data_IF_241927446041
#
_entry.id   IF_241927446041
#
_cell.length_a   1.000
_cell.length_b   1.000
_cell.length_c   1.000
_cell.angle_alpha   90.00
_cell.angle_beta   90.00
_cell.angle_gamma   90.00
#
_symmetry.space_group_name_H-M   'P 1'
#
loop_
_entity.id
_entity.type
_entity.pdbx_description
1 polymer ?
2 non-polymer ?
#
# COMPACT_ATOMS: atom_id res chain seq x y z
N UNK A 1 13.71 14.22 26.54
CA UNK A 1 12.45 13.87 27.17
C UNK A 1 11.36 13.62 26.15
N UNK A 2 11.63 14.02 24.92
CA UNK A 2 10.68 13.87 23.83
C UNK A 2 10.62 12.43 23.33
N UNK A 3 11.78 11.79 23.25
CA UNK A 3 11.87 10.42 22.80
C UNK A 3 11.26 9.44 23.79
N UNK A 4 11.48 9.70 25.08
CA UNK A 4 10.95 8.83 26.14
C UNK A 4 9.44 8.97 26.18
N UNK A 5 8.96 10.14 25.75
CA UNK A 5 7.55 10.40 25.67
C UNK A 5 6.90 9.47 24.66
N UNK A 6 7.48 9.40 23.46
CA UNK A 6 6.95 8.54 22.41
C UNK A 6 7.01 7.06 22.79
N UNK A 7 8.11 6.64 23.41
CA UNK A 7 8.27 5.26 23.86
C UNK A 7 7.10 4.84 24.74
N UNK A 8 6.84 5.62 25.79
CA UNK A 8 5.77 5.34 26.73
C UNK A 8 4.41 5.34 26.04
N UNK A 9 4.22 6.29 25.13
CA UNK A 9 2.96 6.38 24.40
C UNK A 9 2.75 5.11 23.58
N UNK A 10 3.77 4.74 22.84
CA UNK A 10 3.73 3.54 22.01
C UNK A 10 3.61 2.29 22.87
N UNK A 11 4.24 2.33 24.04
CA UNK A 11 4.17 1.24 25.01
C UNK A 11 2.73 0.94 25.45
N UNK A 12 1.85 1.93 25.29
CA UNK A 12 0.48 1.85 25.79
C UNK A 12 -0.48 1.31 24.74
N UNK A 13 -0.01 1.10 23.52
CA UNK A 13 -0.89 0.65 22.45
C UNK A 13 -0.45 -0.72 21.94
N UNK A 14 0.81 -1.07 22.20
CA UNK A 14 1.34 -2.37 21.80
C UNK A 14 1.15 -3.43 22.88
N UNK A 15 1.38 -4.68 22.50
CA UNK A 15 1.34 -5.80 23.42
C UNK A 15 2.57 -5.78 24.31
N UNK A 16 2.41 -6.26 25.56
CA UNK A 16 3.50 -6.29 26.53
C UNK A 16 4.56 -7.32 26.15
N UNK A 17 5.79 -7.12 26.59
CA UNK A 17 6.81 -8.15 26.51
C UNK A 17 7.79 -8.07 25.35
N UNK A 18 8.57 -9.14 25.23
CA UNK A 18 9.60 -9.27 24.21
C UNK A 18 9.36 -10.55 23.40
N UNK A 19 9.07 -10.41 22.11
CA UNK A 19 8.75 -11.57 21.24
C UNK A 19 9.96 -12.44 20.93
N UNK A 20 11.16 -11.93 21.22
CA UNK A 20 12.40 -12.66 20.95
C UNK A 20 12.45 -13.94 21.77
N UNK A 21 11.66 -13.98 22.83
CA UNK A 21 11.61 -15.15 23.70
C UNK A 21 10.87 -16.31 23.04
N UNK A 22 10.04 -16.03 22.03
CA UNK A 22 9.27 -17.11 21.41
C UNK A 22 9.46 -17.21 19.90
N UNK A 23 10.42 -16.45 19.37
CA UNK A 23 10.73 -16.49 17.95
C UNK A 23 12.14 -17.03 17.68
N UNK A 24 12.33 -17.67 16.53
CA UNK A 24 13.60 -18.27 16.14
C UNK A 24 13.96 -17.98 14.69
N UNK A 25 15.23 -18.20 14.35
CA UNK A 25 15.71 -18.14 12.98
C UNK A 25 15.33 -16.85 12.27
N UNK A 26 15.68 -15.72 12.86
CA UNK A 26 15.45 -14.43 12.22
C UNK A 26 16.25 -14.34 10.95
N UNK A 27 15.57 -13.98 9.86
CA UNK A 27 16.20 -13.90 8.54
C UNK A 27 15.75 -12.63 7.82
N UNK A 28 16.66 -11.67 7.70
CA UNK A 28 16.37 -10.39 7.04
C UNK A 28 15.97 -10.63 5.59
N UNK A 29 14.89 -10.00 5.12
CA UNK A 29 14.45 -10.21 3.74
C UNK A 29 14.26 -8.91 2.97
N UNK A 30 14.28 -7.79 3.67
CA UNK A 30 14.06 -6.51 3.03
C UNK A 30 14.34 -5.32 3.91
N UNK A 31 14.36 -4.15 3.31
CA UNK A 31 14.58 -2.91 4.02
C UNK A 31 13.78 -1.79 3.39
N UNK A 32 12.87 -1.21 4.18
CA UNK A 32 12.09 -0.08 3.72
C UNK A 32 12.71 1.20 4.23
N UNK A 33 12.02 2.31 4.02
CA UNK A 33 12.45 3.59 4.55
C UNK A 33 12.29 3.61 6.07
N UNK A 34 11.21 2.99 6.55
CA UNK A 34 10.86 3.01 7.97
C UNK A 34 11.64 1.99 8.81
N UNK A 35 12.20 0.98 8.14
CA UNK A 35 12.93 -0.05 8.84
C UNK A 35 13.06 -1.32 8.02
N UNK A 36 13.50 -2.40 8.66
CA UNK A 36 13.77 -3.65 7.98
C UNK A 36 12.72 -4.73 8.26
N UNK A 37 12.73 -5.78 7.45
CA UNK A 37 11.78 -6.87 7.59
C UNK A 37 12.48 -8.24 7.69
N UNK A 38 12.11 -9.01 8.70
CA UNK A 38 12.63 -10.36 8.88
C UNK A 38 11.51 -11.38 8.84
N UNK A 39 11.83 -12.60 8.43
CA UNK A 39 10.93 -13.72 8.69
C UNK A 39 11.48 -14.45 9.90
N UNK A 40 10.60 -15.12 10.64
CA UNK A 40 11.04 -15.88 11.79
C UNK A 40 10.05 -17.02 12.05
N UNK A 41 10.48 -17.95 12.90
CA UNK A 41 9.66 -19.10 13.25
C UNK A 41 9.08 -18.92 14.64
N UNK A 42 7.79 -19.19 14.80
CA UNK A 42 7.20 -19.24 16.12
C UNK A 42 7.52 -20.60 16.71
N UNK A 43 8.44 -20.65 17.67
CA UNK A 43 9.00 -21.90 18.16
C UNK A 43 7.95 -22.95 18.53
N UNK A 44 6.88 -22.49 19.19
CA UNK A 44 5.85 -23.36 19.74
C UNK A 44 4.97 -24.01 18.68
N UNK A 45 5.05 -23.54 17.45
CA UNK A 45 4.13 -24.00 16.41
C UNK A 45 4.78 -24.24 15.06
N UNK A 46 6.00 -23.73 14.89
CA UNK A 46 6.71 -23.87 13.63
C UNK A 46 6.12 -23.04 12.50
N UNK A 47 5.17 -22.18 12.81
CA UNK A 47 4.55 -21.32 11.81
C UNK A 47 5.44 -20.11 11.51
N UNK A 48 5.38 -19.61 10.30
CA UNK A 48 6.23 -18.50 9.91
C UNK A 48 5.51 -17.18 10.02
N UNK A 49 6.24 -16.17 10.47
CA UNK A 49 5.70 -14.83 10.54
C UNK A 49 6.65 -13.86 9.87
N UNK A 50 6.20 -12.61 9.71
CA UNK A 50 7.03 -11.54 9.19
C UNK A 50 7.15 -10.47 10.25
N UNK A 51 8.37 -10.04 10.52
CA UNK A 51 8.61 -9.07 11.58
C UNK A 51 9.20 -7.79 11.02
N UNK A 52 8.40 -6.73 11.06
CA UNK A 52 8.86 -5.41 10.62
C UNK A 52 9.46 -4.71 11.83
N UNK A 53 10.67 -4.18 11.68
CA UNK A 53 11.35 -3.54 12.80
C UNK A 53 11.69 -2.08 12.49
N UNK A 54 11.28 -1.19 13.38
CA UNK A 54 11.34 0.24 13.13
C UNK A 54 11.94 1.02 14.30
N UNK A 55 13.07 1.69 14.03
CA UNK A 55 13.79 2.44 15.06
C UNK A 55 13.12 3.79 15.30
N UNK A 56 12.81 4.08 16.56
CA UNK A 56 12.13 5.33 16.91
C UNK A 56 13.00 6.55 16.61
N UNK A 57 14.32 6.36 16.70
CA UNK A 57 15.27 7.43 16.49
C UNK A 57 15.61 7.63 15.03
N UNK A 58 15.06 6.81 14.16
CA UNK A 58 15.38 6.88 12.73
C UNK A 58 14.14 7.16 11.87
N UNK A 59 13.22 7.98 12.39
CA UNK A 59 11.97 8.26 11.69
C UNK A 59 11.85 9.74 11.33
N UNK A 60 11.39 9.99 10.11
CA UNK A 60 11.16 11.36 9.65
C UNK A 60 10.07 12.04 10.46
N UNK A 61 9.08 11.25 10.86
CA UNK A 61 7.90 11.79 11.51
C UNK A 61 7.33 10.74 12.44
N UNK A 62 7.86 10.69 13.65
CA UNK A 62 7.54 9.67 14.64
C UNK A 62 6.05 9.36 14.80
N UNK A 63 5.22 10.39 14.89
CA UNK A 63 3.80 10.22 15.18
C UNK A 63 3.09 9.28 14.19
N UNK A 64 3.70 9.07 13.03
CA UNK A 64 3.17 8.15 12.03
C UNK A 64 3.26 6.68 12.43
N UNK A 65 4.12 6.36 13.39
CA UNK A 65 4.33 4.97 13.80
C UNK A 65 3.07 4.32 14.40
N UNK A 66 2.15 5.12 14.91
CA UNK A 66 0.91 4.57 15.47
C UNK A 66 0.11 3.86 14.38
N UNK A 67 0.18 4.40 13.16
CA UNK A 67 -0.49 3.79 12.01
C UNK A 67 -0.06 2.35 11.77
N UNK A 68 1.21 2.08 12.05
CA UNK A 68 1.79 0.76 11.84
C UNK A 68 1.01 -0.28 12.59
N UNK A 69 0.57 0.09 13.80
CA UNK A 69 -0.14 -0.80 14.68
C UNK A 69 -1.66 -0.62 14.57
N UNK A 70 -2.11 0.63 14.74
CA UNK A 70 -3.53 0.92 14.88
C UNK A 70 -4.36 0.51 13.67
N UNK A 71 -3.88 0.81 12.46
CA UNK A 71 -4.64 0.49 11.24
C UNK A 71 -4.94 -1.00 11.11
N UNK A 72 -3.90 -1.84 11.12
CA UNK A 72 -4.07 -3.28 10.93
C UNK A 72 -4.93 -3.90 12.01
N UNK A 73 -4.90 -3.31 13.20
CA UNK A 73 -5.63 -3.83 14.35
C UNK A 73 -7.14 -3.58 14.26
N UNK A 74 -7.52 -2.43 13.72
CA UNK A 74 -8.93 -2.02 13.68
C UNK A 74 -9.66 -2.43 12.40
N UNK A 75 -8.93 -2.89 11.40
CA UNK A 75 -9.52 -3.25 10.10
C UNK A 75 -9.06 -4.63 9.60
N UNK A 76 -9.83 -5.67 9.91
CA UNK A 76 -9.54 -6.99 9.35
C UNK A 76 -10.36 -7.21 8.10
N UNK A 77 -9.78 -7.91 7.13
CA UNK A 77 -10.36 -8.03 5.80
C UNK A 77 -9.61 -9.07 5.01
N UNK A 78 -10.29 -9.70 4.04
CA UNK A 78 -9.64 -10.71 3.19
C UNK A 78 -8.49 -10.10 2.39
N UNK A 79 -8.59 -8.79 2.15
CA UNK A 79 -7.64 -8.07 1.32
C UNK A 79 -6.66 -7.21 2.11
N UNK A 80 -6.65 -7.37 3.44
CA UNK A 80 -5.73 -6.61 4.28
C UNK A 80 -4.82 -7.56 5.07
N UNK A 81 -3.54 -7.20 5.17
CA UNK A 81 -2.55 -8.02 5.84
C UNK A 81 -2.89 -8.23 7.30
N UNK A 82 -2.88 -9.47 7.77
CA UNK A 82 -3.14 -9.77 9.17
C UNK A 82 -1.97 -9.37 10.07
N UNK A 83 -2.29 -8.74 11.19
CA UNK A 83 -1.32 -8.46 12.23
C UNK A 83 -1.60 -9.35 13.43
N UNK A 84 -0.56 -10.00 13.94
CA UNK A 84 -0.72 -10.91 15.06
C UNK A 84 -0.47 -10.18 16.38
N UNK A 85 0.64 -9.46 16.45
CA UNK A 85 1.04 -8.73 17.66
C UNK A 85 1.93 -7.53 17.34
N UNK A 86 2.12 -6.65 18.33
CA UNK A 86 3.11 -5.58 18.23
C UNK A 86 3.83 -5.45 19.56
N UNK A 87 5.11 -5.08 19.51
CA UNK A 87 5.90 -4.98 20.73
C UNK A 87 6.83 -3.78 20.70
N UNK A 88 7.16 -3.26 21.87
CA UNK A 88 8.27 -2.33 21.98
C UNK A 88 9.51 -3.14 22.41
N UNK A 89 10.55 -3.11 21.59
CA UNK A 89 11.77 -3.85 21.87
C UNK A 89 12.98 -2.92 21.79
N UNK A 90 13.52 -2.53 22.94
CA UNK A 90 14.56 -1.53 22.97
C UNK A 90 14.00 -0.22 22.48
N UNK A 91 14.68 0.40 21.53
CA UNK A 91 14.19 1.62 20.90
C UNK A 91 13.56 1.28 19.55
N UNK A 92 13.02 0.08 19.43
CA UNK A 92 12.41 -0.35 18.18
C UNK A 92 10.96 -0.80 18.35
N UNK A 93 10.14 -0.44 17.36
CA UNK A 93 8.77 -0.92 17.29
C UNK A 93 8.72 -2.16 16.40
N UNK A 94 8.39 -3.31 16.99
CA UNK A 94 8.28 -4.53 16.21
C UNK A 94 6.82 -4.87 15.92
N UNK A 95 6.51 -5.12 14.65
CA UNK A 95 5.18 -5.57 14.27
C UNK A 95 5.26 -6.98 13.67
N UNK A 96 4.56 -7.93 14.29
CA UNK A 96 4.56 -9.30 13.83
C UNK A 96 3.37 -9.57 12.93
N UNK A 97 3.63 -9.82 11.64
CA UNK A 97 2.56 -9.96 10.67
C UNK A 97 2.49 -11.33 10.03
N UNK A 98 1.38 -11.56 9.36
CA UNK A 98 1.20 -12.66 8.42
C UNK A 98 2.29 -12.60 7.35
N UNK A 99 2.85 -13.76 7.00
CA UNK A 99 3.89 -13.85 5.98
C UNK A 99 3.30 -14.26 4.63
N UNK A 100 3.34 -13.33 3.69
CA UNK A 100 2.83 -13.55 2.33
C UNK A 100 3.95 -14.02 1.41
N UNK A 101 3.96 -15.33 1.16
CA UNK A 101 4.99 -15.99 0.38
C UNK A 101 5.27 -15.34 -0.98
N UNK A 102 4.22 -14.81 -1.61
CA UNK A 102 4.32 -14.32 -2.97
C UNK A 102 5.07 -13.01 -3.16
N UNK A 103 5.41 -12.34 -2.06
CA UNK A 103 6.16 -11.10 -2.13
C UNK A 103 5.36 -9.94 -2.69
N UNK A 104 6.04 -8.81 -2.91
CA UNK A 104 5.40 -7.60 -3.39
C UNK A 104 5.02 -7.67 -4.87
N UNK A 105 4.12 -6.79 -5.28
CA UNK A 105 3.62 -6.75 -6.65
C UNK A 105 4.68 -6.17 -7.60
N UNK A 106 5.58 -5.37 -7.04
CA UNK A 106 6.58 -4.67 -7.84
C UNK A 106 7.50 -5.64 -8.59
N UNK A 107 7.83 -6.75 -7.95
CA UNK A 107 8.67 -7.76 -8.59
C UNK A 107 7.98 -8.33 -9.83
N UNK A 108 6.66 -8.29 -9.84
CA UNK A 108 5.91 -8.80 -10.97
C UNK A 108 5.89 -7.81 -12.13
N UNK A 109 5.59 -6.55 -11.85
CA UNK A 109 5.37 -5.56 -12.90
C UNK A 109 6.64 -5.17 -13.64
N UNK A 110 7.79 -5.46 -13.06
CA UNK A 110 9.06 -5.09 -13.67
C UNK A 110 9.66 -6.23 -14.49
N UNK A 111 9.24 -7.46 -14.19
CA UNK A 111 9.82 -8.65 -14.81
C UNK A 111 8.88 -9.35 -15.80
N UNK A 112 7.60 -9.04 -15.74
CA UNK A 112 6.62 -9.66 -16.65
C UNK A 112 5.61 -8.66 -17.16
N UNK A 113 4.72 -9.13 -18.03
CA UNK A 113 3.57 -8.37 -18.50
C UNK A 113 2.30 -9.02 -17.97
N UNK A 114 1.57 -8.35 -17.09
CA UNK A 114 0.29 -8.86 -16.62
C UNK A 114 -0.79 -8.68 -17.68
N UNK A 115 -1.68 -9.65 -17.81
CA UNK A 115 -2.83 -9.50 -18.70
C UNK A 115 -3.97 -8.84 -17.95
N UNK A 116 -5.08 -8.59 -18.63
CA UNK A 116 -6.13 -7.79 -18.03
C UNK A 116 -6.97 -8.58 -17.04
N UNK A 117 -6.98 -9.89 -17.17
CA UNK A 117 -7.61 -10.74 -16.17
C UNK A 117 -6.84 -10.58 -14.85
N UNK A 118 -5.52 -10.65 -14.95
CA UNK A 118 -4.67 -10.47 -13.77
C UNK A 118 -4.74 -9.04 -13.22
N UNK A 119 -4.70 -8.05 -14.10
CA UNK A 119 -4.74 -6.65 -13.67
C UNK A 119 -6.07 -6.35 -12.97
N UNK A 120 -7.17 -6.84 -13.55
CA UNK A 120 -8.50 -6.64 -12.97
C UNK A 120 -8.60 -7.23 -11.57
N UNK A 121 -8.04 -8.43 -11.41
CA UNK A 121 -8.08 -9.15 -10.14
C UNK A 121 -7.34 -8.41 -9.03
N UNK A 122 -6.32 -7.67 -9.40
CA UNK A 122 -5.57 -6.84 -8.46
C UNK A 122 -6.38 -5.62 -8.04
N UNK A 123 -6.94 -4.94 -9.03
CA UNK A 123 -7.69 -3.70 -8.80
C UNK A 123 -8.90 -3.97 -7.92
N UNK A 124 -9.56 -5.09 -8.16
CA UNK A 124 -10.71 -5.48 -7.35
C UNK A 124 -10.29 -5.68 -5.91
N UNK A 125 -9.16 -6.35 -5.71
CA UNK A 125 -8.65 -6.63 -4.38
C UNK A 125 -8.37 -5.34 -3.61
N UNK A 126 -7.70 -4.39 -4.26
CA UNK A 126 -7.37 -3.13 -3.61
C UNK A 126 -8.61 -2.29 -3.34
N UNK A 127 -9.48 -2.16 -4.34
CA UNK A 127 -10.68 -1.34 -4.20
C UNK A 127 -11.60 -1.88 -3.10
N UNK A 128 -11.69 -3.20 -2.97
CA UNK A 128 -12.46 -3.80 -1.89
C UNK A 128 -11.90 -3.36 -0.53
N UNK A 129 -10.58 -3.32 -0.42
CA UNK A 129 -9.96 -2.89 0.83
C UNK A 129 -10.13 -1.40 1.04
N UNK A 130 -9.87 -0.61 -0.01
CA UNK A 130 -9.99 0.84 0.07
C UNK A 130 -11.42 1.27 0.39
N UNK A 131 -12.39 0.47 -0.04
CA UNK A 131 -13.79 0.81 0.20
C UNK A 131 -14.07 0.78 1.70
N UNK A 132 -13.55 -0.23 2.38
CA UNK A 132 -13.75 -0.34 3.81
C UNK A 132 -13.00 0.79 4.54
N UNK A 133 -11.76 1.05 4.12
CA UNK A 133 -10.93 2.08 4.73
C UNK A 133 -11.50 3.48 4.54
N UNK A 134 -11.90 3.78 3.30
CA UNK A 134 -12.47 5.08 2.98
C UNK A 134 -13.77 5.32 3.72
N UNK A 135 -14.53 4.24 3.93
CA UNK A 135 -15.81 4.31 4.62
C UNK A 135 -15.65 4.92 6.01
N UNK A 136 -14.60 4.53 6.71
CA UNK A 136 -14.30 5.05 8.04
C UNK A 136 -13.31 6.21 7.98
N UNK A 137 -13.28 6.90 6.84
CA UNK A 137 -12.48 8.11 6.68
C UNK A 137 -10.96 7.97 6.78
N UNK A 138 -10.44 6.81 6.42
CA UNK A 138 -8.99 6.57 6.45
C UNK A 138 -8.36 6.64 5.05
N UNK A 139 -7.36 7.50 4.90
CA UNK A 139 -6.62 7.59 3.64
C UNK A 139 -5.29 6.84 3.73
N UNK A 140 -4.99 6.02 2.73
CA UNK A 140 -3.78 5.21 2.74
C UNK A 140 -2.55 6.04 2.39
N UNK A 141 -2.66 6.85 1.34
CA UNK A 141 -1.64 7.81 0.92
C UNK A 141 -0.34 7.21 0.38
N UNK A 142 -0.27 5.89 0.26
CA UNK A 142 0.91 5.25 -0.33
C UNK A 142 0.55 4.04 -1.20
N UNK A 143 -0.51 4.19 -2.00
CA UNK A 143 -0.92 3.13 -2.90
C UNK A 143 0.05 3.02 -4.07
N UNK A 144 0.66 1.86 -4.20
CA UNK A 144 1.57 1.54 -5.29
C UNK A 144 1.91 0.06 -5.25
N UNK A 145 2.60 -0.43 -6.27
CA UNK A 145 2.92 -1.85 -6.40
C UNK A 145 3.72 -2.36 -5.19
N UNK A 146 4.48 -1.47 -4.57
CA UNK A 146 5.27 -1.81 -3.40
C UNK A 146 4.40 -2.24 -2.22
N UNK A 147 3.27 -1.57 -2.09
CA UNK A 147 2.39 -1.76 -0.93
C UNK A 147 1.39 -2.89 -1.13
N UNK A 148 1.65 -3.74 -2.12
CA UNK A 148 0.74 -4.84 -2.42
C UNK A 148 1.47 -6.16 -2.26
N UNK A 149 0.97 -7.01 -1.36
CA UNK A 149 1.58 -8.32 -1.14
C UNK A 149 0.73 -9.42 -1.77
N UNK A 150 1.37 -10.57 -2.03
CA UNK A 150 0.70 -11.67 -2.70
C UNK A 150 0.93 -13.00 -1.98
N UNK A 151 0.00 -13.94 -2.13
CA UNK A 151 0.21 -15.27 -1.58
C UNK A 151 0.64 -16.23 -2.67
N UNK A 152 0.85 -17.49 -2.28
CA UNK A 152 1.25 -18.53 -3.22
C UNK A 152 0.12 -18.85 -4.20
N UNK A 153 -1.12 -18.78 -3.70
CA UNK A 153 -2.27 -19.07 -4.54
C UNK A 153 -2.82 -17.81 -5.21
N UNK A 154 -2.07 -16.71 -5.13
CA UNK A 154 -2.43 -15.50 -5.85
C UNK A 154 -3.45 -14.58 -5.18
N UNK A 155 -3.73 -14.80 -3.90
CA UNK A 155 -4.52 -13.85 -3.14
C UNK A 155 -3.76 -12.52 -3.03
N UNK A 156 -4.49 -11.42 -2.90
CA UNK A 156 -3.87 -10.10 -2.89
C UNK A 156 -4.23 -9.34 -1.62
N UNK A 157 -3.24 -8.73 -0.98
CA UNK A 157 -3.48 -8.00 0.25
C UNK A 157 -2.81 -6.64 0.25
N UNK A 158 -3.48 -5.66 0.82
CA UNK A 158 -2.93 -4.31 0.97
C UNK A 158 -2.06 -4.21 2.22
N UNK A 159 -0.89 -3.60 2.09
CA UNK A 159 0.08 -3.54 3.19
C UNK A 159 0.53 -2.10 3.42
N UNK A 160 1.70 -1.93 4.03
CA UNK A 160 2.31 -0.62 4.34
C UNK A 160 1.32 0.48 4.74
N UNK A 161 0.85 0.45 5.98
CA UNK A 161 -0.15 1.43 6.42
C UNK A 161 0.44 2.61 7.20
N UNK A 162 1.77 2.69 7.23
CA UNK A 162 2.43 3.72 8.02
C UNK A 162 2.18 5.15 7.60
N UNK A 163 1.58 5.35 6.43
CA UNK A 163 1.36 6.69 5.92
C UNK A 163 -0.09 7.12 6.04
N UNK A 164 -0.89 6.31 6.71
CA UNK A 164 -2.32 6.57 6.84
C UNK A 164 -2.64 7.89 7.55
N UNK A 165 -3.81 8.43 7.25
CA UNK A 165 -4.34 9.59 7.95
C UNK A 165 -5.84 9.42 8.10
N UNK A 166 -6.41 10.02 9.13
CA UNK A 166 -7.83 9.93 9.40
C UNK A 166 -8.53 11.25 9.11
N UNK A 167 -9.66 11.20 8.43
CA UNK A 167 -10.51 12.37 8.34
C UNK A 167 -11.84 12.10 9.05
N UNK A 168 -12.51 13.18 9.45
CA UNK A 168 -13.78 13.07 10.16
C UNK A 168 -14.53 14.38 9.98
N UNK A 169 -15.56 14.60 10.79
CA UNK A 169 -16.38 15.81 10.67
C UNK A 169 -15.58 17.07 11.01
N UNK A 170 -14.72 16.97 12.01
CA UNK A 170 -13.96 18.12 12.50
C UNK A 170 -12.65 18.29 11.72
N UNK A 171 -12.25 17.21 11.05
CA UNK A 171 -11.09 17.24 10.16
C UNK A 171 -11.50 16.65 8.81
N UNK A 172 -12.09 17.48 7.94
CA UNK A 172 -12.65 17.01 6.66
C UNK A 172 -11.58 16.60 5.66
N UNK A 173 -10.46 17.32 5.65
CA UNK A 173 -9.40 17.08 4.69
C UNK A 173 -8.05 16.94 5.41
N UNK A 174 -7.05 16.48 4.68
CA UNK A 174 -5.67 16.49 5.16
C UNK A 174 -4.86 17.49 4.33
N UNK A 175 -3.76 17.98 4.88
CA UNK A 175 -3.00 19.02 4.19
C UNK A 175 -1.53 18.69 3.99
N UNK A 176 -1.00 17.79 4.82
CA UNK A 176 0.42 17.45 4.80
C UNK A 176 0.86 16.72 3.51
N UNK A 177 2.13 16.89 3.15
CA UNK A 177 2.66 16.26 1.95
C UNK A 177 3.18 14.85 2.25
N UNK A 178 2.39 13.86 1.88
CA UNK A 178 2.68 12.47 2.22
C UNK A 178 2.55 11.54 1.00
N UNK A 179 3.47 10.59 0.89
CA UNK A 179 3.37 9.56 -0.12
C UNK A 179 4.64 9.39 -0.93
N UNK A 180 4.53 8.65 -2.03
CA UNK A 180 5.64 8.46 -2.94
C UNK A 180 5.36 9.28 -4.20
N UNK A 181 6.27 10.22 -4.53
CA UNK A 181 6.17 11.27 -5.55
C UNK A 181 5.38 10.93 -6.83
N UNK A 182 5.83 9.93 -7.58
CA UNK A 182 5.21 9.60 -8.87
C UNK A 182 3.75 9.15 -8.74
N UNK A 183 3.42 8.55 -7.59
CA UNK A 183 2.07 8.05 -7.37
C UNK A 183 1.14 9.08 -6.72
N UNK A 184 1.70 10.23 -6.36
CA UNK A 184 0.94 11.28 -5.68
C UNK A 184 -0.15 11.90 -6.55
N UNK A 185 -1.20 12.35 -5.89
CA UNK A 185 -2.32 13.02 -6.55
C UNK A 185 -1.98 14.49 -6.80
N UNK A 186 -2.50 15.07 -7.90
CA UNK A 186 -2.22 16.47 -8.25
C UNK A 186 -2.66 17.47 -7.17
N UNK A 187 -3.76 17.20 -6.48
CA UNK A 187 -4.24 18.10 -5.42
C UNK A 187 -3.33 18.04 -4.20
N UNK A 188 -2.75 16.87 -3.95
CA UNK A 188 -1.87 16.68 -2.81
C UNK A 188 -0.52 17.34 -3.05
N UNK A 189 0.00 17.19 -4.26
CA UNK A 189 1.25 17.82 -4.65
C UNK A 189 1.10 19.34 -4.62
N UNK A 190 -0.05 19.81 -5.10
CA UNK A 190 -0.36 21.24 -5.13
C UNK A 190 -0.57 21.80 -3.74
N UNK A 191 -0.50 20.92 -2.73
CA UNK A 191 -0.65 21.29 -1.33
C UNK A 191 -2.04 21.89 -1.06
N UNK A 192 -3.05 21.31 -1.68
CA UNK A 192 -4.45 21.66 -1.40
C UNK A 192 -4.99 20.70 -0.36
N UNK A 193 -6.10 21.07 0.31
CA UNK A 193 -6.75 20.09 1.19
C UNK A 193 -7.25 18.90 0.39
N UNK A 194 -6.98 17.69 0.87
CA UNK A 194 -7.36 16.49 0.12
C UNK A 194 -8.05 15.45 1.01
N UNK A 195 -8.73 14.50 0.36
CA UNK A 195 -9.37 13.42 1.06
C UNK A 195 -8.98 12.08 0.46
N UNK A 196 -9.82 11.06 0.64
CA UNK A 196 -9.63 9.69 0.14
C UNK A 196 -9.42 9.59 -1.36
N UNK A 197 -9.82 10.63 -2.10
CA UNK A 197 -9.74 10.64 -3.56
C UNK A 197 -8.32 10.38 -4.05
N UNK A 198 -7.34 10.91 -3.32
CA UNK A 198 -5.94 10.79 -3.69
C UNK A 198 -5.51 9.32 -3.81
N UNK A 199 -6.15 8.45 -3.04
CA UNK A 199 -5.90 7.01 -3.12
C UNK A 199 -6.34 6.42 -4.46
N UNK A 200 -7.42 6.96 -5.03
CA UNK A 200 -7.94 6.48 -6.30
C UNK A 200 -7.01 6.92 -7.43
N UNK A 201 -6.42 8.10 -7.30
CA UNK A 201 -5.44 8.57 -8.27
C UNK A 201 -4.25 7.62 -8.32
N UNK A 202 -3.67 7.39 -7.15
CA UNK A 202 -2.51 6.52 -7.01
C UNK A 202 -2.75 5.15 -7.64
N UNK A 203 -3.91 4.57 -7.39
CA UNK A 203 -4.29 3.29 -7.97
C UNK A 203 -4.19 3.36 -9.49
N UNK A 204 -4.70 4.45 -10.06
CA UNK A 204 -4.54 4.69 -11.48
C UNK A 204 -3.08 4.63 -11.89
N UNK A 205 -2.21 5.29 -11.14
CA UNK A 205 -0.78 5.27 -11.43
C UNK A 205 -0.29 3.84 -11.29
N UNK A 206 -0.83 3.10 -10.32
CA UNK A 206 -0.42 1.72 -10.15
C UNK A 206 -0.91 0.85 -11.30
N UNK A 207 -2.02 1.25 -11.93
CA UNK A 207 -2.49 0.53 -13.11
C UNK A 207 -1.53 0.77 -14.28
N UNK A 208 -0.97 1.98 -14.36
CA UNK A 208 0.04 2.27 -15.36
C UNK A 208 1.25 1.36 -15.15
N UNK A 209 1.62 1.17 -13.88
CA UNK A 209 2.72 0.27 -13.53
C UNK A 209 2.52 -1.12 -14.10
N UNK A 210 1.33 -1.67 -13.90
CA UNK A 210 1.02 -3.02 -14.35
C UNK A 210 1.01 -3.14 -15.87
N UNK A 211 0.87 -2.01 -16.56
CA UNK A 211 0.82 -2.03 -18.01
C UNK A 211 2.17 -1.64 -18.64
N UNK A 212 2.77 -0.54 -18.16
CA UNK A 212 4.01 -0.04 -18.74
C UNK A 212 5.26 -0.48 -17.97
N UNK A 213 5.07 -1.06 -16.79
CA UNK A 213 6.18 -1.54 -15.98
C UNK A 213 6.75 -0.49 -15.03
N UNK A 214 6.25 0.73 -15.14
CA UNK A 214 6.76 1.82 -14.32
C UNK A 214 5.75 2.96 -14.29
N UNK A 215 5.84 3.84 -13.28
CA UNK A 215 4.93 4.98 -13.27
C UNK A 215 5.35 6.05 -14.27
N UNK A 216 4.47 7.02 -14.52
CA UNK A 216 4.80 8.20 -15.34
C UNK A 216 5.96 9.00 -14.76
N UNK A 217 6.73 9.62 -15.65
CA UNK A 217 7.85 10.50 -15.28
C UNK A 217 8.87 9.84 -14.35
N UNK A 218 9.00 8.52 -14.46
CA UNK A 218 9.81 7.74 -13.52
C UNK A 218 11.33 7.90 -13.71
N UNK A 219 11.74 8.36 -14.89
CA UNK A 219 13.16 8.58 -15.17
C UNK A 219 13.64 9.94 -14.66
N UNK A 220 12.70 10.87 -14.53
CA UNK A 220 12.98 12.18 -13.97
C UNK A 220 13.31 12.07 -12.48
N UNK A 221 14.00 13.08 -11.93
CA UNK A 221 14.15 13.15 -10.47
C UNK A 221 12.79 13.41 -9.82
N UNK A 222 12.60 12.94 -8.57
CA UNK A 222 11.32 13.04 -7.86
C UNK A 222 10.75 14.46 -7.75
N UNK A 223 11.55 15.42 -7.34
CA UNK A 223 11.08 16.80 -7.17
C UNK A 223 10.58 17.39 -8.50
N UNK A 224 11.29 17.08 -9.59
CA UNK A 224 10.94 17.61 -10.89
C UNK A 224 9.72 16.90 -11.46
N UNK A 225 9.64 15.60 -11.20
CA UNK A 225 8.51 14.79 -11.65
C UNK A 225 7.21 15.25 -11.00
N UNK A 226 7.28 15.57 -9.69
CA UNK A 226 6.15 16.09 -8.95
C UNK A 226 5.60 17.35 -9.60
N UNK A 227 6.51 18.22 -10.02
CA UNK A 227 6.15 19.48 -10.65
C UNK A 227 5.41 19.21 -11.96
N UNK A 228 5.86 18.20 -12.69
CA UNK A 228 5.23 17.80 -13.95
C UNK A 228 3.81 17.29 -13.71
N UNK A 229 3.65 16.41 -12.72
CA UNK A 229 2.35 15.86 -12.35
C UNK A 229 1.34 16.96 -12.04
N UNK A 230 1.80 18.01 -11.36
CA UNK A 230 0.93 19.13 -10.98
C UNK A 230 0.42 19.93 -12.18
N UNK A 231 1.35 20.41 -13.01
CA UNK A 231 1.01 21.32 -14.11
C UNK A 231 0.37 20.61 -15.30
N UNK A 232 0.86 19.41 -15.61
CA UNK A 232 0.44 18.70 -16.80
C UNK A 232 -0.91 18.00 -16.70
N UNK A 233 -1.21 17.23 -17.74
CA UNK A 233 -2.46 16.51 -17.85
C UNK A 233 -2.33 15.13 -17.25
N UNK A 234 -3.46 14.41 -17.08
CA UNK A 234 -3.35 13.00 -16.72
C UNK A 234 -2.39 12.27 -17.65
N UNK A 235 -1.47 11.49 -17.07
CA UNK A 235 -0.42 10.84 -17.85
C UNK A 235 -0.96 9.79 -18.81
N UNK A 236 -0.14 9.49 -19.81
CA UNK A 236 -0.53 8.59 -20.88
C UNK A 236 0.09 7.22 -20.65
N UNK A 237 -0.52 6.20 -21.22
CA UNK A 237 0.08 4.87 -21.25
C UNK A 237 1.04 4.80 -22.44
N UNK A 238 2.29 4.43 -22.18
CA UNK A 238 3.28 4.28 -23.25
C UNK A 238 2.93 3.07 -24.12
N UNK A 239 2.17 2.14 -23.54
CA UNK A 239 1.69 0.98 -24.26
C UNK A 239 0.15 0.95 -24.30
N UNK A 240 -0.44 2.04 -24.77
CA UNK A 240 -1.89 2.17 -24.86
C UNK A 240 -2.49 1.23 -25.91
N UNK A 241 -1.72 0.91 -26.93
CA UNK A 241 -2.22 0.03 -27.98
C UNK A 241 -2.39 -1.40 -27.46
N UNK A 242 -1.85 -1.66 -26.28
CA UNK A 242 -1.89 -2.99 -25.70
C UNK A 242 -3.01 -3.16 -24.69
N UNK A 243 -3.67 -2.07 -24.31
CA UNK A 243 -4.78 -2.15 -23.36
C UNK A 243 -6.13 -2.13 -24.07
N UNK A 244 -7.15 -2.70 -23.43
CA UNK A 244 -8.48 -2.80 -24.03
C UNK A 244 -9.28 -1.53 -23.80
N UNK A 245 -10.31 -1.30 -24.63
CA UNK A 245 -11.22 -0.17 -24.38
C UNK A 245 -11.80 -0.22 -22.98
N UNK A 246 -12.05 -1.43 -22.50
CA UNK A 246 -12.58 -1.65 -21.17
C UNK A 246 -11.64 -1.10 -20.10
N UNK A 247 -10.37 -1.49 -20.17
CA UNK A 247 -9.36 -1.03 -19.25
C UNK A 247 -9.19 0.49 -19.34
N UNK A 248 -9.18 1.00 -20.56
CA UNK A 248 -8.95 2.42 -20.77
C UNK A 248 -10.03 3.24 -20.08
N UNK A 249 -11.29 2.90 -20.35
CA UNK A 249 -12.41 3.60 -19.76
C UNK A 249 -12.39 3.56 -18.24
N UNK A 250 -12.05 2.40 -17.70
CA UNK A 250 -11.91 2.22 -16.27
C UNK A 250 -10.83 3.16 -15.71
N UNK A 251 -9.66 3.15 -16.36
CA UNK A 251 -8.55 3.99 -15.96
C UNK A 251 -8.91 5.48 -16.05
N UNK A 252 -9.78 5.82 -16.99
CA UNK A 252 -10.19 7.22 -17.19
C UNK A 252 -11.03 7.71 -16.03
N UNK A 253 -11.52 6.78 -15.21
CA UNK A 253 -12.30 7.13 -14.02
C UNK A 253 -11.38 7.27 -12.82
N UNK A 254 -10.13 6.85 -12.98
CA UNK A 254 -9.15 6.93 -11.91
C UNK A 254 -8.32 8.22 -12.01
N UNK A 255 -7.77 8.46 -13.19
CA UNK A 255 -6.85 9.57 -13.39
C UNK A 255 -7.58 10.86 -13.77
N UNK A 256 -8.25 11.44 -12.79
CA UNK A 256 -8.98 12.70 -12.97
C UNK A 256 -8.41 13.79 -12.06
N UNK A 257 -7.92 14.88 -12.67
CA UNK A 257 -7.26 15.97 -11.95
C UNK A 257 -8.15 16.63 -10.89
N UNK A 258 -9.45 16.64 -11.15
CA UNK A 258 -10.41 17.15 -10.19
C UNK A 258 -10.96 15.98 -9.35
N UNK A 259 -10.59 15.93 -8.07
CA UNK A 259 -10.99 14.85 -7.16
C UNK A 259 -12.52 14.72 -7.07
N UNK A 260 -13.21 15.81 -7.38
CA UNK A 260 -14.67 15.83 -7.34
C UNK A 260 -15.26 14.98 -8.44
N UNK A 261 -14.61 14.96 -9.59
CA UNK A 261 -15.08 14.17 -10.74
C UNK A 261 -14.36 12.83 -10.78
N UNK A 262 -13.39 12.66 -9.88
CA UNK A 262 -12.66 11.42 -9.79
C UNK A 262 -13.54 10.37 -9.09
N UNK A 263 -13.52 9.14 -9.61
CA UNK A 263 -14.40 8.10 -9.12
C UNK A 263 -14.07 7.70 -7.69
N UNK A 264 -15.00 7.00 -7.05
CA UNK A 264 -14.79 6.51 -5.71
C UNK A 264 -14.64 5.00 -5.76
N UNK A 265 -14.09 4.43 -4.70
CA UNK A 265 -13.93 2.98 -4.60
C UNK A 265 -15.27 2.28 -4.78
N UNK A 266 -16.27 2.71 -4.03
CA UNK A 266 -17.60 2.07 -4.08
C UNK A 266 -18.18 2.11 -5.49
N UNK A 267 -17.96 3.23 -6.19
CA UNK A 267 -18.42 3.37 -7.56
C UNK A 267 -17.65 2.46 -8.51
N UNK A 268 -16.34 2.38 -8.30
CA UNK A 268 -15.45 1.59 -9.16
C UNK A 268 -15.68 0.08 -9.00
N UNK A 269 -16.09 -0.35 -7.81
CA UNK A 269 -16.38 -1.76 -7.57
C UNK A 269 -17.46 -2.27 -8.51
N UNK A 270 -18.30 -1.35 -8.97
CA UNK A 270 -19.42 -1.67 -9.85
C UNK A 270 -19.07 -1.45 -11.33
N UNK A 271 -17.81 -1.16 -11.62
CA UNK A 271 -17.38 -0.94 -13.00
C UNK A 271 -17.31 -2.26 -13.76
N UNK A 272 -17.77 -2.27 -15.02
CA UNK A 272 -17.75 -3.46 -15.87
C UNK A 272 -16.38 -4.12 -16.01
N UNK A 273 -15.31 -3.33 -15.99
CA UNK A 273 -13.97 -3.87 -16.22
C UNK A 273 -13.59 -4.92 -15.19
N UNK A 274 -13.98 -4.69 -13.93
CA UNK A 274 -13.62 -5.61 -12.85
C UNK A 274 -14.31 -6.97 -13.00
N UNK A 275 -15.22 -7.09 -13.96
CA UNK A 275 -15.85 -8.38 -14.24
C UNK A 275 -14.84 -9.33 -14.86
N UNK A 276 -13.81 -8.77 -15.50
CA UNK A 276 -12.76 -9.56 -16.13
C UNK A 276 -11.90 -10.30 -15.11
N UNK A 277 -12.01 -9.87 -13.85
CA UNK A 277 -11.19 -10.43 -12.77
C UNK A 277 -11.33 -11.94 -12.69
N UNK A 278 -10.21 -12.62 -12.85
CA UNK A 278 -10.18 -14.07 -12.73
C UNK A 278 -9.99 -14.48 -11.29
N UNK A 279 -9.98 -15.80 -11.05
CA UNK A 279 -9.76 -16.37 -9.72
C UNK A 279 -8.35 -16.07 -9.22
N UNK A 280 -8.07 -16.32 -7.93
CA UNK A 280 -6.69 -16.17 -7.45
C UNK A 280 -5.71 -17.05 -8.22
N UNK A 281 -6.20 -18.14 -8.79
CA UNK A 281 -5.37 -19.09 -9.52
C UNK A 281 -4.68 -18.45 -10.74
N UNK A 282 -5.26 -17.38 -11.27
CA UNK A 282 -4.75 -16.73 -12.46
C UNK A 282 -3.49 -15.91 -12.20
N UNK A 283 -3.27 -15.55 -10.92
CA UNK A 283 -2.12 -14.75 -10.52
C UNK A 283 -0.87 -15.60 -10.31
N UNK A 284 -1.10 -16.86 -9.96
CA UNK A 284 -0.02 -17.82 -9.70
C UNK A 284 1.08 -17.89 -10.77
N UNK A 285 0.72 -17.88 -12.08
CA UNK A 285 1.80 -18.01 -13.08
C UNK A 285 2.86 -16.92 -13.05
N UNK A 286 2.54 -15.78 -12.46
CA UNK A 286 3.38 -14.58 -12.58
C UNK A 286 4.52 -14.50 -11.55
N UNK A 287 4.45 -15.30 -10.50
CA UNK A 287 5.41 -15.16 -9.40
C UNK A 287 6.77 -15.75 -9.73
N UNK A 288 7.82 -15.20 -9.11
CA UNK A 288 9.21 -15.46 -9.47
C UNK A 288 9.58 -16.95 -9.57
N UNK A 289 9.18 -17.72 -8.57
CA UNK A 289 9.53 -19.14 -8.53
C UNK A 289 8.78 -19.94 -9.59
N UNK A 290 7.63 -19.42 -10.04
CA UNK A 290 6.80 -20.10 -11.01
C UNK A 290 7.22 -19.83 -12.46
N UNK A 291 7.41 -18.56 -12.80
CA UNK A 291 7.78 -18.18 -14.16
C UNK A 291 9.18 -18.69 -14.52
X LIG B 1 8.89 -3.72 1.37
X LIG B 1 9.46 -4.86 1.96
X LIG B 1 8.84 -6.08 1.86
X LIG B 1 9.44 -7.32 2.48
X LIG B 1 7.64 -10.93 1.53
X LIG B 1 5.98 -9.36 3.74
X LIG B 1 5.07 -7.97 5.71
X LIG B 1 6.34 -7.29 6.20
X LIG B 1 7.63 -6.19 1.17
X LIG B 1 7.06 -5.09 0.58
X LIG B 1 7.67 -3.84 0.68
X LIG B 1 9.98 -8.22 1.47
X LIG B 1 9.38 -9.44 1.18
X LIG B 1 9.95 -10.25 0.29
X LIG B 1 9.39 -11.42 -0.01
X LIG B 1 8.21 -11.80 0.61
X LIG B 1 8.25 -9.77 1.79
X LIG B 1 6.44 -11.30 2.15
X LIG B 1 5.86 -10.69 3.29
X LIG B 1 5.24 -9.22 4.87
X LIG B 1 4.64 -10.40 5.11
X LIG B 1 5.04 -11.29 4.11
X LIG B 1 5.51 -6.64 5.10
X LIG B 1 10.97 -4.69 2.82
X LIG B 1 9.25 -2.41 1.29
X LIG B 1 8.36 -1.74 0.62
X LIG B 1 7.36 -2.57 0.22
#
# INVERSE_FOLDING_TARGET
>A
GSHEQFRAALQLVVDPGDPRSYLDNFIKIGEGSTGIVCIATVRSSGKLVAVKKMDLRKQQRRELLFNEVVIMRDYQHENVVEMYNSYLVGDELWVVMEFLEGGALTDIVTHTRMNEEQIAAVCLAVLQALSVLHAQGVIHRDIKSDSILLTHDGRVKLSDFGFCAQVSKEVPRRKSLVGTPYWMAPELISRLPYGPEVDIWSLGIMVIEMVDGEPPYFNEPPLKAMKMIRDNLPPRLKNLHKVSPSLKGFLDRLLVRDPAQRATAAELLKHPFLAKAGPPASIVPLMRQNRTR
>B hetero
1 4T6 C4 C5 C6 C7 C13 C17 C22 C24 C1 C2 C3 N8 C9 N10 C11 C12 N14 N15 C16 C18 N19 N21 C23 CL1 N26 C27 N28
#
